data_IF_227446556785
#
_entry.id   IF_227446556785
#
_cell.length_a   1.000
_cell.length_b   1.000
_cell.length_c   1.000
_cell.angle_alpha   90.00
_cell.angle_beta   90.00
_cell.angle_gamma   90.00
#
_symmetry.space_group_name_H-M   'P 1'
#
loop_
_entity.id
_entity.type
_entity.pdbx_description
1 polymer ?
#
# COMPACT_ATOMS: atom_id res chain seq x y z
N UNK A 1 37.60 -14.85 -24.15
CA UNK A 1 36.82 -15.62 -22.94
C UNK A 1 36.63 -14.30 -22.17
N UNK A 2 37.49 -13.35 -22.24
CA UNK A 2 36.60 -11.98 -20.89
C UNK A 2 34.97 -11.66 -21.41
N UNK A 3 35.06 -11.45 -22.86
CA UNK A 3 33.63 -10.95 -23.20
C UNK A 3 32.47 -11.72 -22.36
N UNK A 4 32.73 -13.45 -22.52
CA UNK A 4 31.54 -14.01 -22.22
C UNK A 4 31.88 -14.15 -20.96
N UNK A 5 32.36 -14.04 -19.94
CA UNK A 5 32.27 -14.04 -18.18
C UNK A 5 31.42 -12.42 -17.85
N UNK A 6 32.08 -11.18 -19.03
CA UNK A 6 31.05 -9.96 -18.84
C UNK A 6 29.65 -10.17 -19.21
N UNK A 7 29.32 -10.83 -19.91
CA UNK A 7 27.87 -11.06 -20.67
C UNK A 7 26.79 -12.54 -19.83
N UNK A 8 27.65 -12.92 -19.02
CA UNK A 8 27.25 -14.20 -18.19
C UNK A 8 27.02 -12.90 -16.68
N UNK A 9 28.12 -12.36 -16.36
CA UNK A 9 28.01 -11.62 -15.10
C UNK A 9 26.60 -10.55 -15.68
N UNK A 10 26.53 -10.03 -16.47
CA UNK A 10 25.33 -9.04 -16.73
C UNK A 10 23.94 -9.79 -17.17
N UNK A 11 23.58 -11.25 -17.24
CA UNK A 11 22.65 -11.51 -17.57
C UNK A 11 22.61 -12.38 -16.24
N UNK A 12 23.25 -12.68 -15.31
CA UNK A 12 23.16 -13.15 -13.63
C UNK A 12 22.22 -12.08 -13.04
N UNK A 13 23.61 -10.79 -13.31
CA UNK A 13 22.62 -9.75 -12.48
C UNK A 13 21.18 -9.17 -12.93
N UNK A 14 20.97 -9.41 -14.50
CA UNK A 14 19.98 -9.35 -14.46
C UNK A 14 18.33 -10.38 -14.04
N UNK A 15 18.79 -11.55 -14.23
CA UNK A 15 18.23 -12.59 -13.52
C UNK A 15 17.94 -12.51 -12.11
N UNK A 16 18.64 -11.48 -11.68
CA UNK A 16 18.75 -10.96 -9.82
C UNK A 16 18.20 -10.22 -9.96
N UNK A 17 17.25 -9.06 -10.71
CA UNK A 17 16.31 -8.01 -10.61
C UNK A 17 14.92 -8.73 -10.73
N UNK A 18 14.67 -10.19 -11.41
CA UNK A 18 13.49 -10.97 -11.56
C UNK A 18 13.16 -11.69 -10.13
N UNK A 19 14.28 -11.70 -9.20
CA UNK A 19 13.77 -12.14 -7.84
C UNK A 19 13.29 -11.57 -7.05
N UNK A 20 12.13 -12.31 -6.46
CA UNK A 20 10.75 -11.07 -6.00
C UNK A 20 11.52 -10.72 -4.98
N UNK A 21 12.37 -9.68 -4.78
CA UNK A 21 13.22 -9.50 -3.49
C UNK A 21 12.25 -9.01 -2.62
N UNK A 22 12.62 -10.26 -1.64
CA UNK A 22 11.75 -10.54 -0.69
C UNK A 22 10.88 -10.13 0.20
N UNK A 23 9.79 -9.17 -0.46
CA UNK A 23 8.46 -8.54 -0.21
C UNK A 23 8.58 -8.13 1.10
N UNK A 24 9.88 -6.94 0.74
CA UNK A 24 10.21 -6.12 2.44
C UNK A 24 8.92 -5.26 2.51
N UNK A 25 8.51 -4.75 3.88
CA UNK A 25 7.60 -3.93 3.94
C UNK A 25 8.33 -2.60 3.54
N UNK A 26 9.82 -2.64 3.70
CA UNK A 26 10.61 -1.60 3.71
C UNK A 26 10.47 -1.08 1.91
N UNK A 27 11.04 -2.20 1.13
CA UNK A 27 11.02 -2.06 -0.66
C UNK A 27 9.16 -2.29 -0.84
N UNK A 28 7.98 -2.39 -0.09
CA UNK A 28 7.07 -2.05 -0.31
C UNK A 28 6.46 -0.59 -0.12
N UNK A 29 6.63 -0.39 1.00
CA UNK A 29 6.76 0.88 1.13
C UNK A 29 6.76 2.20 0.72
N UNK A 30 8.15 1.75 0.03
CA UNK A 30 8.56 2.22 -1.36
C UNK A 30 7.91 2.88 -2.74
N UNK A 31 7.13 1.63 -2.83
CA UNK A 31 6.71 0.92 -4.15
C UNK A 31 5.01 1.29 -4.05
N UNK A 32 4.33 2.85 -4.33
CA UNK A 32 2.87 2.93 -3.81
C UNK A 32 2.42 2.07 -5.33
N UNK A 33 2.15 1.88 -6.20
CA UNK A 33 1.57 1.15 -7.28
C UNK A 33 1.97 -0.61 -7.15
N UNK A 34 2.30 -0.87 -6.74
CA UNK A 34 2.65 -2.19 -6.56
C UNK A 34 1.75 -2.76 -5.04
N UNK A 35 1.75 -1.90 -3.93
CA UNK A 35 1.13 -1.69 -2.83
C UNK A 35 -0.15 -1.17 -2.90
N UNK A 36 -0.56 -0.43 -3.69
CA UNK A 36 -2.10 -0.76 -3.84
C UNK A 36 -2.77 -2.00 -4.09
N UNK A 37 -2.15 -2.37 -5.29
CA UNK A 37 -2.58 -3.54 -6.41
C UNK A 37 -2.60 -5.06 -5.20
N UNK A 38 -1.40 -5.21 -4.37
CA UNK A 38 -1.45 -5.95 -3.48
C UNK A 38 -2.78 -5.76 -2.20
N UNK A 39 -3.03 -4.21 -1.89
CA UNK A 39 -4.22 -4.28 -1.33
C UNK A 39 -5.65 -4.58 -1.48
N UNK A 40 -5.19 -4.29 -2.97
CA UNK A 40 -7.00 -5.18 -3.81
C UNK A 40 -6.66 -6.62 -3.54
N UNK A 41 -5.86 -6.99 -4.00
CA UNK A 41 -5.74 -8.64 -3.79
C UNK A 41 -6.25 -9.17 -2.51
N UNK A 42 -5.40 -8.15 -1.65
CA UNK A 42 -5.86 -9.16 -0.31
C UNK A 42 -6.97 -8.69 -0.07
N UNK A 43 -7.92 -7.89 -0.43
CA UNK A 43 -9.30 -8.04 -0.29
C UNK A 43 -10.05 -8.36 -0.66
N UNK A 44 -9.86 -8.86 -1.99
CA UNK A 44 -10.29 -9.59 -2.74
C UNK A 44 -10.28 -11.58 -2.52
N UNK A 45 -9.42 -11.39 -0.94
CA UNK A 45 -9.00 -12.29 -0.57
C UNK A 45 -8.07 -13.77 -1.32
N UNK A 46 -7.11 -13.67 -2.10
CA UNK A 46 -6.01 -13.96 -3.20
C UNK A 46 -4.94 -14.35 -2.53
N UNK A 47 -4.75 -14.28 -1.43
CA UNK A 47 -3.40 -13.74 -0.47
C UNK A 47 -3.76 -14.52 0.98
N UNK A 48 -3.13 -15.11 1.65
CA UNK A 48 -2.90 -15.46 3.25
C UNK A 48 -2.77 -14.71 4.05
N UNK A 49 -3.45 -14.56 5.14
CA UNK A 49 -3.44 -13.76 6.43
C UNK A 49 -2.10 -13.14 6.50
N UNK A 50 -1.27 -13.89 6.58
CA UNK A 50 0.48 -13.44 7.22
C UNK A 50 0.88 -13.01 5.78
N UNK A 51 0.51 -13.01 4.46
CA UNK A 51 1.09 -12.00 3.26
C UNK A 51 0.12 -10.54 3.71
N UNK A 52 -1.15 -11.00 3.93
CA UNK A 52 -1.85 -9.58 3.66
C UNK A 52 -1.52 -8.59 5.10
N UNK A 53 -0.80 -9.32 6.05
CA UNK A 53 -0.29 -8.67 7.27
C UNK A 53 0.88 -7.63 7.12
N UNK A 54 1.73 -8.38 6.42
CA UNK A 54 2.78 -7.90 5.79
C UNK A 54 2.05 -6.15 4.92
N UNK A 55 1.73 -6.67 3.87
CA UNK A 55 0.98 -5.47 3.37
C UNK A 55 0.35 -4.57 3.49
N UNK A 56 -0.47 -5.02 4.67
CA UNK A 56 -0.78 -4.07 5.91
C UNK A 56 0.04 -3.71 6.72
N UNK A 57 1.31 -3.97 6.56
CA UNK A 57 2.69 -3.30 7.71
C UNK A 57 3.38 -2.12 6.78
N UNK A 58 2.84 -2.55 5.45
CA UNK A 58 3.99 -1.54 4.29
C UNK A 58 2.89 -0.07 4.21
N UNK A 59 1.75 -0.58 3.62
CA UNK A 59 0.91 0.61 3.88
C UNK A 59 0.74 1.34 5.71
N UNK A 60 0.69 0.86 6.60
CA UNK A 60 0.82 0.97 7.40
C UNK A 60 2.57 2.39 8.03
N UNK A 61 3.86 1.94 7.27
CA UNK A 61 4.47 2.50 7.15
C UNK A 61 4.72 3.78 6.28
N UNK A 62 3.90 3.49 5.00
CA UNK A 62 3.34 4.35 4.03
C UNK A 62 2.99 5.02 4.83
N UNK A 63 1.64 5.54 5.19
CA UNK A 63 1.03 6.16 5.57
C UNK A 63 1.91 7.30 6.79
N UNK A 64 2.41 6.80 7.87
CA UNK A 64 3.33 7.45 8.95
C UNK A 64 5.01 7.99 8.26
N UNK A 65 4.78 7.76 7.54
CA UNK A 65 6.45 8.52 6.30
C UNK A 65 6.06 10.07 6.08
N UNK A 66 4.74 10.37 6.00
CA UNK A 66 4.51 11.90 5.28
C UNK A 66 4.39 11.76 3.84
N UNK A 67 5.34 10.02 3.42
CA UNK A 67 5.46 10.77 1.76
C UNK A 67 4.40 9.80 0.81
N UNK A 68 3.26 10.05 1.16
CA UNK A 68 2.36 9.72 0.65
C UNK A 68 1.27 11.09 0.06
N UNK A 69 1.65 10.06 -1.78
CA UNK A 69 0.66 11.76 -2.39
C UNK A 69 -1.19 11.70 -2.10
N UNK A 70 -1.56 12.33 -3.03
CA UNK A 70 -2.81 12.90 -2.56
C UNK A 70 -3.78 12.07 -3.13
N UNK A 71 -3.29 11.37 -4.27
CA UNK A 71 -3.78 10.13 -4.94
C UNK A 71 -3.82 9.05 -4.46
N UNK A 72 -3.26 8.81 -3.11
CA UNK A 72 -2.88 7.30 -3.05
C UNK A 72 -4.07 6.66 -2.26
N UNK A 73 -4.49 7.23 -1.53
CA UNK A 73 -5.25 7.27 -0.88
C UNK A 73 -6.93 7.62 -0.71
N UNK A 74 -7.74 6.53 -0.26
CA UNK A 74 -9.68 7.35 -0.89
C UNK A 74 -9.69 8.73 -1.10
N UNK A 75 -10.32 9.13 -2.23
CA UNK A 75 -10.70 10.17 -1.72
C UNK A 75 -11.83 10.66 -1.04
N UNK A 76 -12.54 11.68 -0.62
CA UNK A 76 -13.60 11.96 0.28
C UNK A 76 -15.01 11.16 -0.44
N UNK A 77 -14.85 10.96 -1.83
CA UNK A 77 -16.02 10.43 -2.93
C UNK A 77 -16.39 9.04 -2.48
N UNK A 78 -14.84 8.17 -2.08
CA UNK A 78 -14.51 6.49 -2.14
C UNK A 78 -14.89 6.68 -0.75
N UNK A 79 -14.93 7.25 0.49
CA UNK A 79 -15.12 6.80 1.62
C UNK A 79 -16.73 6.37 2.12
N UNK A 80 -16.81 5.39 2.56
CA UNK A 80 -18.11 5.19 2.97
C UNK A 80 -19.10 6.25 3.64
N UNK A 81 -20.45 6.40 3.83
CA UNK A 81 -21.25 6.99 3.70
C UNK A 81 -21.28 7.55 5.28
N UNK A 82 -21.42 8.52 5.89
CA UNK A 82 -20.91 8.46 7.92
C UNK A 82 -21.96 7.56 8.40
N UNK A 83 -21.85 6.47 9.33
CA UNK A 83 -22.99 5.98 10.29
C UNK A 83 -23.94 7.14 10.59
N UNK A 84 -25.22 6.69 10.88
CA UNK A 84 -26.30 7.71 11.56
C UNK A 84 -25.60 7.54 13.41
N UNK A 85 -25.03 6.44 13.55
CA UNK A 85 -24.52 6.65 15.13
C UNK A 85 -23.81 8.17 15.27
N UNK A 86 -23.31 8.48 14.57
CA UNK A 86 -22.04 9.85 14.24
C UNK A 86 -22.85 11.00 14.53
N UNK A 87 -24.07 10.64 13.84
CA UNK A 87 -25.03 12.15 14.61
C UNK A 87 -25.75 12.14 15.76
N UNK A 88 -25.01 13.52 16.64
CA UNK A 88 -25.14 13.26 17.76
C UNK A 88 -26.88 13.41 17.78
N UNK A 89 -27.48 13.58 19.26
CA UNK A 89 -28.41 13.46 19.63
C UNK A 89 -28.69 14.97 18.97
N UNK A 90 -30.13 15.43 18.44
CA UNK A 90 -30.68 16.47 17.68
C UNK A 90 -31.11 17.39 19.22
N UNK A 91 -30.20 17.84 19.55
CA UNK A 91 -30.35 19.01 20.31
C UNK A 91 -30.60 20.09 19.73
N UNK A 92 -31.56 21.00 19.79
CA UNK A 92 -31.96 22.17 18.86
C UNK A 92 -31.07 22.82 18.68
N UNK A 93 -29.94 23.54 17.96
CA UNK A 93 -29.04 24.35 18.22
C UNK A 93 -29.59 25.71 18.84
N UNK A 94 -29.01 25.99 20.01
CA UNK A 94 -30.02 27.24 20.76
C UNK A 94 -29.84 28.58 19.97
N UNK A 95 -30.49 28.95 19.64
CA UNK A 95 -29.87 30.54 18.50
C UNK A 95 -29.25 31.39 19.46
N UNK A 96 -28.34 30.98 19.29
CA UNK A 96 -27.31 32.23 19.85
C UNK A 96 -27.65 33.82 20.02
N UNK A 97 -27.94 34.29 21.16
CA UNK A 97 -28.35 36.05 21.20
C UNK A 97 -27.61 36.80 20.24
#
# INVERSE_FOLDING_TARGET
MKRASVLFAFACLLAGCDRPLALSVDALAADPVQLHALRTQCRSGEHDGAFCARVNQADLRRFLSGQSGPDEYQTLADLPSIPASFDGPDVPTEERP
#
